data_IF_950493616291
#
_entry.id   IF_950493616291
#
_cell.length_a   1.000
_cell.length_b   1.000
_cell.length_c   1.000
_cell.angle_alpha   90.00
_cell.angle_beta   90.00
_cell.angle_gamma   90.00
#
_symmetry.space_group_name_H-M   'P 1'
#
loop_
_entity.id
_entity.type
_entity.pdbx_description
1 polymer ?
#
# COMPACT_ATOMS: atom_id res chain seq x y z
N UNK A 1 14.65 -43.43 -10.25
CA UNK A 1 14.84 -42.10 -11.60
C UNK A 1 13.45 -41.71 -11.37
N UNK A 2 12.65 -40.26 -10.35
CA UNK A 2 11.62 -39.60 -10.82
C UNK A 2 12.26 -38.80 -11.83
N UNK A 3 11.02 -38.65 -12.45
CA UNK A 3 10.75 -37.85 -13.80
C UNK A 3 10.37 -36.64 -12.95
N UNK A 4 12.07 -35.83 -13.07
CA UNK A 4 11.91 -34.31 -13.07
C UNK A 4 10.61 -33.48 -14.02
N UNK A 5 9.42 -33.58 -13.90
CA UNK A 5 8.97 -32.97 -14.57
C UNK A 5 8.89 -31.27 -14.15
N UNK A 6 9.23 -30.71 -15.34
CA UNK A 6 9.75 -29.22 -14.94
C UNK A 6 8.16 -28.76 -15.03
N UNK A 7 8.41 -28.13 -13.58
CA UNK A 7 7.32 -27.73 -12.92
C UNK A 7 6.98 -25.86 -13.75
N UNK A 8 6.05 -25.28 -13.64
CA UNK A 8 5.91 -24.29 -15.00
C UNK A 8 4.86 -23.29 -14.64
N UNK A 9 3.96 -22.28 -14.99
CA UNK A 9 3.02 -21.53 -14.50
C UNK A 9 1.80 -22.27 -14.81
N UNK A 10 1.84 -23.45 -15.70
CA UNK A 10 0.49 -24.01 -16.18
C UNK A 10 0.02 -24.90 -15.17
N UNK A 11 0.87 -25.38 -14.58
CA UNK A 11 0.67 -26.65 -13.45
C UNK A 11 -0.06 -25.57 -12.04
N UNK A 12 0.07 -24.31 -11.83
CA UNK A 12 -0.56 -23.52 -10.91
C UNK A 12 -1.93 -23.66 -11.57
N UNK A 13 -2.52 -23.33 -12.75
CA UNK A 13 -4.09 -23.43 -13.01
C UNK A 13 -4.41 -24.40 -13.04
N UNK A 14 -3.55 -25.72 -12.46
CA UNK A 14 -4.12 -27.01 -12.14
C UNK A 14 -4.63 -27.46 -10.47
N UNK A 15 -4.25 -26.20 -9.73
CA UNK A 15 -4.18 -26.04 -7.87
C UNK A 15 -5.21 -25.56 -7.81
N UNK A 16 -6.71 -26.14 -7.80
CA UNK A 16 -8.15 -25.47 -8.25
C UNK A 16 -8.41 -24.28 -6.43
N UNK A 17 -7.81 -25.21 -5.64
CA UNK A 17 -8.11 -24.91 -3.94
C UNK A 17 -7.63 -23.54 -4.13
N UNK A 18 -6.30 -23.04 -4.48
CA UNK A 18 -5.16 -22.19 -4.62
C UNK A 18 -5.91 -21.11 -5.54
N UNK A 19 -6.10 -21.50 -6.50
CA UNK A 19 -6.77 -20.81 -7.74
C UNK A 19 -8.36 -19.61 -7.35
N UNK A 20 -9.01 -20.75 -6.53
CA UNK A 20 -10.41 -20.05 -5.73
C UNK A 20 -9.91 -19.18 -5.01
N UNK A 21 -8.68 -19.03 -4.04
CA UNK A 21 -8.42 -17.74 -2.84
C UNK A 21 -7.30 -17.20 -3.89
N UNK A 22 -6.50 -17.32 -5.06
CA UNK A 22 -5.91 -16.33 -5.70
C UNK A 22 -7.00 -14.84 -6.39
N UNK A 23 -7.83 -15.73 -6.79
CA UNK A 23 -9.31 -15.39 -7.74
C UNK A 23 -9.89 -14.56 -6.17
N UNK A 24 -10.80 -15.27 -5.03
CA UNK A 24 -11.35 -13.89 -4.04
C UNK A 24 -10.09 -13.19 -3.82
N UNK A 25 -8.24 -13.42 -3.49
CA UNK A 25 -7.38 -11.96 -3.18
C UNK A 25 -7.51 -11.16 -4.35
N UNK A 26 -7.86 -10.95 -5.54
CA UNK A 26 -7.76 -10.06 -7.01
C UNK A 26 -9.05 -9.58 -7.38
N UNK A 27 -10.14 -10.33 -6.55
CA UNK A 27 -11.31 -9.49 -6.82
C UNK A 27 -11.24 -8.18 -5.35
N UNK A 28 -11.06 -8.68 -4.38
CA UNK A 28 -10.63 -7.69 -3.27
C UNK A 28 -10.08 -6.61 -3.86
N UNK A 29 -8.45 -7.16 -4.06
CA UNK A 29 -7.53 -5.68 -4.84
C UNK A 29 -7.82 -4.72 -5.88
N UNK A 30 -8.77 -5.31 -6.21
CA UNK A 30 -9.17 -4.54 -7.31
C UNK A 30 -10.92 -3.69 -7.04
N UNK A 31 -11.38 -4.11 -6.08
CA UNK A 31 -12.37 -3.48 -4.97
C UNK A 31 -11.22 -2.36 -4.10
N UNK A 32 -10.72 -2.55 -3.51
CA UNK A 32 -9.69 -2.11 -2.66
C UNK A 32 -9.12 -0.28 -3.47
N UNK A 33 -8.66 -1.03 -4.94
CA UNK A 33 -7.96 -0.06 -5.66
C UNK A 33 -9.14 0.81 -5.97
N UNK A 34 -10.11 0.39 -6.19
CA UNK A 34 -11.42 1.80 -6.62
C UNK A 34 -11.61 2.41 -5.18
N UNK A 35 -11.74 1.49 -3.95
CA UNK A 35 -12.66 2.22 -2.81
C UNK A 35 -11.52 3.24 -2.44
N UNK A 36 -9.68 3.38 -2.63
CA UNK A 36 -8.92 4.31 -2.10
C UNK A 36 -8.91 5.27 -3.05
N UNK A 37 -9.27 6.00 -3.99
CA UNK A 37 -9.80 6.07 -4.89
C UNK A 37 -11.06 7.22 -4.06
N UNK A 38 -12.10 6.62 -4.26
CA UNK A 38 -13.42 7.12 -3.63
C UNK A 38 -13.45 7.46 -2.28
N UNK A 39 -12.82 6.56 -1.87
CA UNK A 39 -12.70 7.00 -0.26
C UNK A 39 -12.04 8.38 0.17
N UNK A 40 -10.94 8.29 -0.41
CA UNK A 40 -9.84 9.28 -0.52
C UNK A 40 -10.43 11.11 -0.93
N UNK A 41 -11.59 10.86 -2.16
CA UNK A 41 -12.33 11.50 -2.29
C UNK A 41 -13.60 12.41 -1.68
N UNK A 42 -14.12 11.27 -0.79
CA UNK A 42 -15.46 11.51 -0.36
C UNK A 42 -14.81 11.98 1.29
N UNK A 43 -13.87 11.76 1.73
CA UNK A 43 -12.94 12.25 3.32
C UNK A 43 -13.39 13.87 2.61
N UNK A 44 -12.06 14.44 1.23
CA UNK A 44 -11.95 15.77 1.46
C UNK A 44 -13.24 16.37 0.83
N UNK A 45 -13.81 16.07 -0.12
CA UNK A 45 -15.13 16.46 -0.52
C UNK A 45 -16.58 16.44 0.84
N UNK A 46 -16.19 15.66 1.65
CA UNK A 46 -17.40 15.49 3.07
C UNK A 46 -16.47 16.81 4.00
N UNK A 47 -15.25 17.00 3.92
CA UNK A 47 -14.91 17.90 4.90
C UNK A 47 -14.04 19.07 4.32
N UNK A 48 -14.05 19.55 2.94
CA UNK A 48 -12.96 20.75 2.49
C UNK A 48 -12.09 20.69 3.61
N UNK A 49 -11.42 19.57 3.89
CA UNK A 49 -10.14 19.87 4.54
C UNK A 49 -9.10 19.09 4.72
N UNK A 50 -7.84 19.29 3.99
CA UNK A 50 -6.66 18.81 4.29
C UNK A 50 -5.59 18.15 5.38
N UNK A 51 -6.36 19.05 6.77
CA UNK A 51 -6.54 18.19 8.02
C UNK A 51 -6.98 16.78 8.34
N UNK A 52 -8.13 16.74 7.58
CA UNK A 52 -8.84 15.78 7.86
C UNK A 52 -8.06 14.39 7.20
N UNK A 53 -7.83 14.98 5.83
CA UNK A 53 -7.49 13.90 4.65
C UNK A 53 -6.02 13.49 5.34
N UNK A 54 -5.19 14.12 5.92
CA UNK A 54 -4.15 13.82 6.51
C UNK A 54 -4.31 12.90 7.53
N UNK A 55 -5.23 13.36 8.12
CA UNK A 55 -5.47 12.31 10.40
C UNK A 55 -6.14 11.47 9.35
N UNK A 56 -7.10 11.19 8.42
CA UNK A 56 -7.67 9.84 8.56
C UNK A 56 -6.46 8.83 7.47
N UNK A 57 -5.51 9.31 6.77
CA UNK A 57 -4.57 8.71 6.07
C UNK A 57 -3.45 7.97 7.71
N UNK A 58 -3.53 9.02 8.16
CA UNK A 58 -2.43 8.46 9.45
C UNK A 58 -3.00 7.31 10.08
N UNK A 59 -4.70 7.63 10.78
CA UNK A 59 -5.28 6.44 12.00
C UNK A 59 -5.66 5.15 10.90
N UNK A 60 -5.47 5.09 9.24
CA UNK A 60 -5.51 3.79 8.64
C UNK A 60 -4.18 3.03 8.60
N UNK A 61 -3.04 3.75 9.07
CA UNK A 61 -1.99 3.41 9.05
C UNK A 61 -1.11 3.03 10.26
N UNK A 62 -2.29 3.40 11.50
CA UNK A 62 -2.10 3.05 13.17
C UNK A 62 -2.05 1.42 13.22
N UNK A 63 -3.35 0.99 12.57
CA UNK A 63 -3.31 -0.43 13.60
C UNK A 63 -2.43 -1.61 12.66
N UNK A 64 -1.92 -0.92 11.57
CA UNK A 64 -0.93 -2.02 10.55
C UNK A 64 0.71 -2.23 11.71
N UNK A 65 0.74 -0.90 12.25
CA UNK A 65 1.78 -0.80 13.31
C UNK A 65 1.82 -1.56 14.40
N UNK A 66 0.61 -1.64 15.03
CA UNK A 66 0.61 -1.98 16.35
C UNK A 66 -0.12 -3.63 16.34
N UNK A 67 -1.39 -4.01 15.81
CA UNK A 67 -1.96 -4.70 15.67
C UNK A 67 -1.32 -6.26 14.73
N UNK A 68 -0.60 -5.50 13.28
CA UNK A 68 -0.22 -7.17 12.71
C UNK A 68 0.62 -7.45 13.32
N UNK A 69 1.37 -6.90 14.52
CA UNK A 69 2.51 -8.31 14.28
C UNK A 69 1.37 -9.20 15.29
N UNK A 70 0.90 -8.58 16.13
CA UNK A 70 0.15 -9.53 17.05
C UNK A 70 -0.76 -10.49 16.54
N UNK A 71 -2.02 -9.47 15.32
CA UNK A 71 -2.57 -10.49 14.55
C UNK A 71 -2.14 -12.13 13.59
N UNK A 72 -0.44 -11.61 13.33
CA UNK A 72 0.09 -12.87 13.06
C UNK A 72 0.08 -14.13 13.92
N UNK A 73 0.41 -13.84 15.20
CA UNK A 73 0.58 -14.92 16.25
C UNK A 73 -0.76 -15.38 16.70
N UNK A 74 -1.41 -14.70 16.53
CA UNK A 74 -3.00 -15.24 17.23
C UNK A 74 -3.53 -15.84 16.07
N UNK A 75 -3.84 -15.25 14.66
CA UNK A 75 -4.06 -16.25 13.55
C UNK A 75 -3.50 -17.96 13.89
N UNK A 76 -2.45 -17.65 14.28
CA UNK A 76 -1.94 -19.33 13.75
C UNK A 76 -2.34 -20.56 14.26
N UNK A 77 -2.72 -20.29 15.36
CA UNK A 77 -3.96 -21.00 16.21
C UNK A 77 -4.99 -21.16 16.06
N UNK A 78 -5.63 -20.34 14.81
CA UNK A 78 -6.99 -20.51 14.46
C UNK A 78 -7.54 -20.68 13.36
N UNK A 79 -8.50 -20.89 13.24
CA UNK A 79 -9.47 -21.02 11.69
C UNK A 79 -9.10 -20.16 10.69
N UNK A 80 -8.05 -20.01 9.63
CA UNK A 80 -7.28 -19.23 8.98
C UNK A 80 -8.49 -18.65 7.59
N UNK A 81 -9.24 -19.68 7.24
CA UNK A 81 -10.11 -19.38 6.69
C UNK A 81 -11.82 -18.78 7.18
N UNK A 82 -11.65 -18.71 8.23
CA UNK A 82 -12.93 -18.35 8.99
C UNK A 82 -12.60 -17.05 9.20
N UNK A 83 -11.08 -16.72 9.99
CA UNK A 83 -10.67 -15.30 10.14
C UNK A 83 -11.17 -14.33 8.62
N UNK A 84 -10.66 -15.01 7.34
CA UNK A 84 -10.63 -14.57 6.22
C UNK A 84 -12.07 -13.96 5.53
N UNK A 85 -13.10 -14.73 5.70
CA UNK A 85 -13.90 -14.55 5.61
C UNK A 85 -14.86 -13.52 6.74
N UNK A 86 -14.25 -13.61 8.09
CA UNK A 86 -15.32 -12.74 8.82
C UNK A 86 -14.67 -11.01 9.04
N UNK A 87 -13.77 -11.23 8.38
CA UNK A 87 -12.56 -10.13 8.61
C UNK A 87 -13.45 -9.01 6.76
N UNK A 88 -13.20 -9.87 5.60
CA UNK A 88 -14.41 -9.66 4.43
C UNK A 88 -15.44 -9.11 5.02
N UNK A 89 -16.39 -9.91 5.60
CA UNK A 89 -17.57 -9.65 5.91
C UNK A 89 -17.69 -8.36 7.07
N UNK A 90 -17.17 -8.36 7.94
CA UNK A 90 -16.56 -6.71 8.40
C UNK A 90 -16.60 -5.68 7.60
N UNK A 91 -15.46 -5.79 6.57
CA UNK A 91 -15.10 -4.44 5.65
C UNK A 91 -16.60 -4.28 5.05
N UNK A 92 -16.98 -5.81 4.11
CA UNK A 92 -18.36 -4.78 3.40
C UNK A 92 -19.42 -4.74 4.35
N UNK A 93 -19.55 -4.55 5.74
CA UNK A 93 -20.60 -3.71 6.62
C UNK A 93 -19.74 -2.26 6.89
N UNK A 94 -18.63 -2.05 6.76
CA UNK A 94 -17.91 -1.17 7.47
C UNK A 94 -17.88 0.12 6.29
N UNK A 95 -17.47 -0.39 4.75
CA UNK A 95 -17.88 -0.06 3.41
C UNK A 95 -19.44 0.68 2.94
N UNK A 96 -20.42 -0.18 3.31
CA UNK A 96 -21.78 -0.27 3.24
C UNK A 96 -21.99 0.83 3.91
N UNK A 97 -21.90 1.12 5.29
CA UNK A 97 -21.68 2.24 6.38
C UNK A 97 -21.61 3.42 5.50
N UNK A 98 -20.39 3.66 4.86
CA UNK A 98 -19.84 4.81 4.43
C UNK A 98 -20.60 5.41 3.15
N UNK A 99 -21.06 4.29 2.57
CA UNK A 99 -21.51 4.44 1.54
C UNK A 99 -22.96 5.10 1.88
N UNK A 100 -23.70 4.71 2.55
CA UNK A 100 -24.72 4.73 2.59
C UNK A 100 -24.79 6.09 3.66
N UNK A 101 -24.11 6.07 4.30
CA UNK A 101 -24.19 7.60 5.42
C UNK A 101 -23.74 8.78 4.59
N UNK A 102 -22.52 8.73 3.45
CA UNK A 102 -22.69 9.49 2.38
C UNK A 102 -23.63 9.90 1.41
N UNK A 103 -24.53 8.79 1.25
CA UNK A 103 -25.92 9.14 -0.04
C UNK A 103 -27.01 9.74 0.67
N UNK A 104 -26.98 9.32 1.94
CA UNK A 104 -28.27 9.81 2.90
C UNK A 104 -27.77 11.13 3.99
N UNK A 105 -26.83 11.41 3.64
CA UNK A 105 -26.11 12.97 3.70
C UNK A 105 -25.94 13.09 5.50
N UNK A 106 -26.07 12.06 6.60
CA UNK A 106 -25.34 12.20 7.78
C UNK A 106 -24.30 11.25 7.96
N UNK A 107 -23.41 11.26 6.94
CA UNK A 107 -22.23 10.93 7.44
C UNK A 107 -21.57 11.91 8.15
N UNK A 108 -20.21 11.78 8.99
CA UNK A 108 -19.46 13.06 9.80
C UNK A 108 -18.36 11.94 9.62
N UNK A 109 -17.28 13.73 9.47
CA UNK A 109 -15.63 13.07 9.65
C UNK A 109 -15.14 11.61 10.71
N UNK A 110 -15.79 12.46 11.89
CA UNK A 110 -15.62 11.21 13.01
C UNK A 110 -16.02 9.89 12.71
N UNK A 111 -16.99 9.54 11.97
CA UNK A 111 -17.52 8.62 11.90
C UNK A 111 -16.46 7.55 10.33
N UNK A 112 -15.96 8.26 9.60
CA UNK A 112 -15.00 7.78 9.05
C UNK A 112 -13.27 7.55 9.34
N UNK A 113 -13.62 8.24 10.78
CA UNK A 113 -12.31 7.65 11.76
C UNK A 113 -12.57 6.58 12.30
N UNK A 114 -13.37 6.20 12.56
CA UNK A 114 -13.70 5.02 13.56
C UNK A 114 -13.98 4.26 12.43
N UNK A 115 -15.10 4.14 11.34
CA UNK A 115 -14.52 2.96 10.33
C UNK A 115 -13.50 2.72 9.59
N UNK A 116 -12.51 3.71 9.20
CA UNK A 116 -11.21 3.38 8.75
C UNK A 116 -10.18 2.82 10.07
N UNK A 117 -10.64 3.36 10.92
CA UNK A 117 -9.40 2.25 12.29
C UNK A 117 -10.31 0.78 12.06
N UNK A 118 -11.23 0.55 11.93
CA UNK A 118 -12.06 -0.67 12.32
C UNK A 118 -11.44 -1.45 11.09
N UNK A 119 -11.96 -1.31 10.01
CA UNK A 119 -11.39 -1.55 8.67
C UNK A 119 -10.30 -2.10 8.85
N UNK A 120 -9.01 -1.05 8.95
CA UNK A 120 -7.05 -1.06 9.11
C UNK A 120 -7.03 -2.54 9.94
N UNK A 121 -7.77 -2.57 11.09
CA UNK A 121 -7.28 -2.77 11.93
C UNK A 121 -8.22 -4.70 11.78
N UNK A 122 -8.97 -4.68 11.01
CA UNK A 122 -9.50 -6.02 10.83
C UNK A 122 -9.30 -6.66 9.43
N UNK A 123 -8.22 -5.71 8.88
CA UNK A 123 -7.26 -6.14 7.57
C UNK A 123 -5.86 -6.16 8.35
N UNK A 124 -5.60 -6.04 9.43
CA UNK A 124 -4.29 -6.29 9.95
C UNK A 124 -4.29 -7.91 10.43
N UNK A 125 -5.58 -8.50 10.58
CA UNK A 125 -5.78 -9.99 11.00
C UNK A 125 -5.98 -11.05 9.54
N UNK A 126 -5.86 -10.32 8.73
CA UNK A 126 -6.74 -10.90 6.91
C UNK A 126 -5.00 -11.24 5.86
N UNK A 127 -4.11 -10.28 6.44
CA UNK A 127 -3.17 -10.54 5.50
C UNK A 127 -2.36 -11.56 6.26
N UNK A 128 -2.24 -11.47 7.80
CA UNK A 128 -1.37 -12.90 8.05
C UNK A 128 -2.58 -14.57 8.06
N UNK A 129 -3.63 -14.05 7.88
CA UNK A 129 -4.84 -15.16 7.73
C UNK A 129 -4.36 -15.97 5.97
N UNK A 130 -4.17 -15.07 5.31
CA UNK A 130 -4.09 -15.41 4.11
C UNK A 130 -2.25 -15.88 4.04
N UNK A 131 -1.46 -15.51 4.13
CA UNK A 131 -0.52 -15.62 3.99
C UNK A 131 -0.24 -17.36 4.95
N UNK A 132 -0.61 -17.76 6.06
CA UNK A 132 -0.39 -18.75 6.39
C UNK A 132 -1.79 -19.86 6.00
N UNK A 133 -2.65 -19.39 5.47
CA UNK A 133 -3.51 -20.41 4.42
C UNK A 133 -2.65 -20.82 3.19
N UNK A 134 -1.98 -19.84 2.56
CA UNK A 134 -1.26 -20.32 1.21
C UNK A 134 -0.70 -21.68 1.18
N UNK A 135 0.24 -22.23 2.01
CA UNK A 135 0.69 -23.58 2.75
C UNK A 135 -0.24 -24.81 2.71
N UNK A 136 -1.36 -24.56 2.93
CA UNK A 136 -2.43 -25.48 2.87
C UNK A 136 -2.90 -25.85 2.05
N UNK A 137 -2.99 -24.93 0.90
CA UNK A 137 -3.86 -24.82 -0.57
C UNK A 137 -2.93 -24.78 -1.50
N UNK A 138 -1.66 -24.83 -1.59
CA UNK A 138 -0.54 -24.97 -2.39
C UNK A 138 0.61 -26.11 -2.29
N UNK A 139 0.86 -26.86 -2.85
CA UNK A 139 2.12 -27.52 -2.58
C UNK A 139 3.24 -26.31 -2.70
N UNK A 140 4.26 -27.28 -1.87
CA UNK A 140 5.89 -26.18 -1.47
C UNK A 140 6.44 -26.37 -3.04
N UNK A 141 6.23 -27.71 -3.52
CA UNK A 141 7.02 -27.40 -5.18
C UNK A 141 6.37 -26.28 -6.14
N UNK A 142 5.06 -25.24 -5.88
CA UNK A 142 4.53 -24.49 -6.61
C UNK A 142 4.76 -23.09 -5.98
N UNK A 143 5.40 -22.87 -4.57
CA UNK A 143 5.37 -21.63 -3.90
C UNK A 143 6.05 -20.77 -4.86
N UNK A 144 7.16 -20.73 -5.38
CA UNK A 144 7.79 -19.78 -6.67
C UNK A 144 6.86 -18.95 -7.58
N UNK A 145 6.74 -20.33 -7.92
CA UNK A 145 5.59 -19.98 -9.27
C UNK A 145 3.72 -19.19 -8.84
N UNK A 146 3.66 -20.03 -7.82
CA UNK A 146 2.41 -19.32 -7.02
C UNK A 146 2.38 -18.10 -6.50
N UNK A 147 2.88 -17.73 -6.00
CA UNK A 147 3.53 -16.00 -5.23
C UNK A 147 4.26 -15.38 -6.69
N UNK A 148 4.70 -15.80 -7.30
CA UNK A 148 5.34 -14.93 -8.78
C UNK A 148 3.78 -14.38 -9.38
N UNK A 149 2.99 -15.81 -9.50
CA UNK A 149 1.84 -15.65 -10.40
C UNK A 149 0.67 -14.45 -9.66
N UNK A 150 0.47 -14.33 -8.02
CA UNK A 150 0.45 -13.71 -7.43
C UNK A 150 0.24 -12.36 -7.29
N UNK A 151 1.37 -12.00 -7.25
CA UNK A 151 2.47 -11.09 -7.05
C UNK A 151 1.87 -10.14 -8.34
N UNK A 152 2.18 -10.42 -9.92
CA UNK A 152 1.83 -10.18 -10.97
C UNK A 152 0.88 -9.87 -11.38
N UNK A 153 -0.37 -10.82 -10.98
CA UNK A 153 -1.95 -10.37 -10.88
C UNK A 153 -2.25 -9.34 -10.28
N UNK A 154 -1.96 -9.20 -8.81
CA UNK A 154 -2.09 -8.42 -7.88
C UNK A 154 -1.83 -6.60 -8.35
N UNK A 155 -0.39 -6.87 -8.86
CA UNK A 155 -0.21 -5.45 -9.41
C UNK A 155 -0.97 -4.87 -10.89
N UNK A 156 -1.13 -6.09 -11.47
CA UNK A 156 -2.39 -5.63 -12.84
C UNK A 156 -3.70 -5.37 -11.84
N UNK A 157 -4.10 -6.36 -11.53
CA UNK A 157 -5.35 -6.03 -11.06
C UNK A 157 -5.20 -4.76 -10.21
N UNK A 158 -4.57 -4.24 -9.21
CA UNK A 158 -4.10 -2.99 -8.83
C UNK A 158 -4.55 -2.01 -9.85
N UNK A 159 -3.41 -1.81 -10.94
CA UNK A 159 -3.40 -1.08 -12.00
C UNK A 159 -4.77 -0.75 -12.63
N UNK A 160 -5.47 -2.01 -13.19
CA UNK A 160 -6.60 -2.23 -13.41
C UNK A 160 -7.90 -1.19 -12.64
N UNK A 161 -7.82 -1.42 -11.73
CA UNK A 161 -8.67 -1.17 -10.46
C UNK A 161 -8.43 0.60 -10.36
N UNK A 162 -7.41 1.16 -10.12
CA UNK A 162 -7.16 2.21 -10.43
C UNK A 162 -7.26 3.03 -10.98
N UNK A 163 -6.94 2.63 -12.24
CA UNK A 163 -7.69 3.32 -13.46
C UNK A 163 -9.34 3.49 -13.60
N UNK A 164 -9.45 2.25 -13.63
CA UNK A 164 -11.09 1.90 -13.43
C UNK A 164 -12.10 2.69 -13.27
N UNK A 165 -11.15 3.44 -11.47
CA UNK A 165 -11.79 4.25 -9.92
C UNK A 165 -12.87 5.35 -10.72
N UNK A 166 -11.43 6.38 -11.30
CA UNK A 166 -12.40 8.21 -11.94
C UNK A 166 -13.17 7.63 -12.88
N UNK A 167 -13.50 6.48 -13.89
CA UNK A 167 -14.58 6.03 -14.65
C UNK A 167 -15.87 5.42 -13.73
N UNK A 168 -15.58 4.71 -13.15
CA UNK A 168 -16.62 4.08 -12.36
C UNK A 168 -17.59 5.46 -11.56
N UNK A 169 -16.38 6.11 -10.63
CA UNK A 169 -17.08 7.12 -10.02
C UNK A 169 -17.83 8.30 -10.57
N UNK A 170 -17.23 8.67 -11.55
CA UNK A 170 -17.68 9.50 -12.92
C UNK A 170 -18.89 8.68 -12.89
N UNK A 171 -19.53 7.67 -13.41
CA UNK A 171 -20.61 7.33 -13.62
C UNK A 171 -21.88 7.26 -12.79
N UNK A 172 -21.25 5.91 -11.76
CA UNK A 172 -21.99 5.69 -10.73
C UNK A 172 -22.03 6.66 -9.12
N UNK A 173 -20.73 7.23 -9.18
CA UNK A 173 -20.49 8.41 -8.28
C UNK A 173 -19.89 7.62 -7.16
N UNK A 174 -19.03 8.46 -6.15
CA UNK A 174 -18.50 7.64 -5.27
C UNK A 174 -19.01 6.83 -4.46
N UNK A 175 -20.09 7.25 -3.83
CA UNK A 175 -20.83 6.30 -2.89
C UNK A 175 -21.02 4.65 -3.68
N UNK A 176 -21.29 4.83 -4.78
CA UNK A 176 -21.14 3.57 -6.01
C UNK A 176 -20.16 2.68 -6.20
N UNK A 177 -19.16 3.59 -6.09
CA UNK A 177 -17.85 3.00 -6.11
C UNK A 177 -17.43 2.06 -5.06
N UNK A 178 -17.44 2.72 -3.85
CA UNK A 178 -17.70 1.57 -2.77
C UNK A 178 -18.46 0.80 -2.64
N UNK A 179 -19.78 0.88 -3.03
CA UNK A 179 -20.95 -0.07 -2.90
C UNK A 179 -20.19 -1.42 -3.99
N UNK A 180 -19.52 -0.96 -4.70
CA UNK A 180 -18.63 -2.36 -5.62
C UNK A 180 -17.60 -2.60 -4.86
N UNK A 181 -17.13 -1.84 -3.96
CA UNK A 181 -15.94 -2.93 -3.14
C UNK A 181 -16.53 -3.44 -1.94
N UNK A 182 -17.73 -2.94 -1.81
CA UNK A 182 -18.24 -3.87 -0.71
C UNK A 182 -18.99 -5.10 -1.27
N UNK A 183 -19.51 -4.77 -2.46
CA UNK A 183 -19.28 -6.29 -3.38
C UNK A 183 -18.35 -7.52 -3.58
N UNK A 184 -17.72 -6.58 -3.72
CA UNK A 184 -15.97 -7.74 -4.02
C UNK A 184 -15.83 -8.57 -2.53
N UNK A 185 -16.09 -8.00 -1.62
CA UNK A 185 -15.55 -8.32 -0.17
C UNK A 185 -16.18 -9.10 0.11
N UNK A 186 -17.63 -9.47 -0.15
CA UNK A 186 -19.07 -10.46 -0.33
C UNK A 186 -18.38 -11.64 -1.38
N UNK A 187 -18.40 -11.16 -2.25
CA UNK A 187 -17.58 -12.21 -3.39
C UNK A 187 -16.51 -13.06 -3.07
N UNK A 188 -15.76 -12.07 -2.45
CA UNK A 188 -14.29 -13.16 -1.92
C UNK A 188 -14.41 -13.54 -0.58
N UNK A 189 -15.22 -13.08 0.61
CA UNK A 189 -16.02 -13.65 1.30
C UNK A 189 -16.98 -15.55 0.84
N UNK A 190 -17.57 -15.35 -0.20
CA UNK A 190 -18.40 -16.51 -0.62
C UNK A 190 -17.24 -17.48 -1.90
N UNK A 191 -16.42 -16.68 -2.26
CA UNK A 191 -15.34 -17.79 -3.23
C UNK A 191 -14.75 -18.42 -1.70
N UNK A 192 -14.03 -17.48 -0.87
CA UNK A 192 -13.36 -18.67 0.27
C UNK A 192 -14.22 -19.50 1.26
N UNK A 193 -15.91 -19.26 1.42
CA UNK A 193 -16.21 -20.33 1.71
C UNK A 193 -15.94 -21.59 1.02
N UNK A 194 -15.79 -21.77 -0.63
CA UNK A 194 -16.15 -22.93 -1.37
C UNK A 194 -14.34 -23.26 -1.36
N UNK A 195 -13.27 -22.93 -0.57
CA UNK A 195 -12.07 -23.06 -0.72
C UNK A 195 -11.67 -24.12 0.68
N UNK A 196 -11.98 -25.58 0.18
CA UNK A 196 -11.22 -26.85 0.51
C UNK A 196 -10.12 -26.94 1.21
N UNK A 197 -9.67 -26.71 2.65
CA UNK A 197 -8.95 -26.54 3.21
C UNK A 197 -8.24 -27.84 4.15
N UNK A 198 -7.92 -28.28 4.58
CA UNK A 198 -7.50 -29.51 4.99
C UNK A 198 -7.03 -28.77 5.99
N UNK A 199 -7.41 -28.04 7.19
CA UNK A 199 -7.19 -27.58 8.60
C UNK A 199 -7.08 -28.65 9.74
N UNK A 200 -5.57 -29.24 9.60
CA UNK A 200 -5.41 -30.29 11.13
C UNK A 200 -5.32 -28.82 11.97
N UNK A 201 -6.35 -28.88 13.13
CA UNK A 201 -6.08 -27.89 14.52
C UNK A 201 -4.45 -28.02 14.78
N UNK A 202 -3.41 -27.21 13.97
CA UNK A 202 -2.26 -27.37 14.52
C UNK A 202 -2.58 -26.55 16.11
N UNK A 203 -1.95 -27.27 16.99
CA UNK A 203 -1.33 -26.98 18.64
C UNK A 203 -1.14 -25.92 18.22
N UNK A 204 -1.71 -24.66 18.48
CA UNK A 204 -1.19 -23.44 18.98
C UNK A 204 -0.15 -23.51 19.34
N UNK A 205 1.15 -22.73 18.66
CA UNK A 205 2.58 -22.51 19.35
C UNK A 205 1.80 -21.29 20.17
N UNK A 206 2.06 -21.29 21.46
CA UNK A 206 2.16 -20.16 22.69
C UNK A 206 3.15 -19.18 22.32
N UNK A 207 2.35 -17.93 21.60
CA UNK A 207 3.26 -16.88 21.61
C UNK A 207 3.93 -16.56 22.33
N UNK A 208 5.05 -16.46 22.40
CA UNK A 208 6.04 -16.20 23.63
C UNK A 208 6.63 -14.70 23.44
N UNK A 209 5.94 -13.77 23.93
CA UNK A 209 5.91 -12.53 24.13
C UNK A 209 7.49 -11.98 24.24
N UNK A 210 8.37 -12.64 25.33
CA UNK A 210 9.36 -12.37 25.90
C UNK A 210 10.38 -12.94 24.96
N UNK A 211 10.32 -13.93 23.64
CA UNK A 211 10.94 -14.56 22.79
C UNK A 211 10.81 -13.30 21.74
N UNK A 212 9.61 -12.78 21.47
CA UNK A 212 9.70 -11.81 20.41
C UNK A 212 9.95 -10.29 20.70
N UNK A 213 9.87 -9.99 22.08
CA UNK A 213 10.43 -8.81 22.74
C UNK A 213 12.04 -8.84 22.54
N UNK A 214 12.53 -10.12 22.70
CA UNK A 214 14.14 -10.15 22.76
C UNK A 214 14.81 -10.22 21.29
N UNK A 215 13.96 -10.84 20.45
CA UNK A 215 14.59 -10.71 18.62
C UNK A 215 14.45 -9.04 18.50
N UNK A 216 13.36 -8.60 19.11
CA UNK A 216 13.16 -7.00 18.39
C UNK A 216 14.61 -6.87 19.15
N UNK A 217 14.72 -6.86 20.62
CA UNK A 217 15.71 -5.54 21.03
C UNK A 217 17.30 -6.40 20.35
N UNK A 218 17.56 -7.45 20.24
CA UNK A 218 18.51 -7.64 19.47
C UNK A 218 18.84 -7.49 18.08
N UNK A 219 17.79 -7.64 17.22
CA UNK A 219 18.20 -6.78 15.91
C UNK A 219 17.77 -5.36 15.62
N UNK A 220 17.34 -4.86 16.49
CA UNK A 220 17.61 -2.96 16.68
C UNK A 220 19.17 -2.98 17.46
N UNK A 221 19.08 -3.71 18.11
CA UNK A 221 20.98 -3.78 19.34
C UNK A 221 22.11 -4.10 17.28
N UNK A 222 21.72 -5.07 16.46
CA UNK A 222 22.60 -4.81 15.30
C UNK A 222 22.22 -3.85 14.76
N UNK A 223 21.39 -3.05 14.02
CA UNK A 223 21.01 -1.93 13.51
C UNK A 223 21.96 -0.86 14.38
N UNK A 224 21.96 -0.91 15.37
CA UNK A 224 22.45 0.19 16.05
C UNK A 224 24.58 0.07 15.88
N UNK A 225 24.46 -1.44 15.97
CA UNK A 225 26.36 -1.62 16.11
C UNK A 225 26.43 -1.90 14.81
N UNK A 226 25.60 -1.69 13.10
CA UNK A 226 26.60 -2.07 12.31
C UNK A 226 25.79 -0.70 11.70
N UNK A 227 27.03 0.14 10.86
CA UNK A 227 26.99 1.77 10.50
C UNK A 227 26.18 1.69 8.99
N UNK A 228 26.11 0.55 8.06
CA UNK A 228 26.01 0.62 7.16
C UNK A 228 24.43 0.09 7.18
N UNK A 229 23.96 -1.00 8.16
CA UNK A 229 22.87 -0.99 8.25
C UNK A 229 21.62 0.22 8.86
N UNK A 230 22.44 0.67 9.44
CA UNK A 230 22.14 2.41 10.30
C UNK A 230 21.57 3.08 9.43
N UNK A 231 22.47 3.05 8.28
CA UNK A 231 22.35 4.23 7.24
C UNK A 231 21.26 3.81 6.12
N UNK A 232 21.44 2.68 5.78
CA UNK A 232 20.20 2.13 5.11
C UNK A 232 18.53 2.39 5.62
N UNK A 233 18.28 1.79 7.38
CA UNK A 233 17.07 2.38 7.42
C UNK A 233 16.99 3.71 7.65
N UNK A 234 17.92 4.49 7.69
CA UNK A 234 17.38 6.09 7.76
C UNK A 234 17.43 6.48 6.44
N UNK A 235 17.65 5.97 5.43
CA UNK A 235 17.50 6.15 3.58
C UNK A 235 15.98 5.44 3.85
N UNK A 236 15.68 4.28 4.06
CA UNK A 236 14.75 3.55 3.73
C UNK A 236 13.56 4.71 4.25
N UNK A 237 13.86 4.99 5.76
CA UNK A 237 12.68 5.83 6.33
C UNK A 237 12.64 7.12 5.84
N UNK A 238 13.57 7.74 5.28
CA UNK A 238 13.39 9.41 4.87
C UNK A 238 12.64 8.85 3.35
N UNK A 239 12.92 7.33 2.54
CA UNK A 239 12.38 7.43 1.22
C UNK A 239 10.51 7.21 1.52
N UNK A 240 10.38 6.99 2.72
CA UNK A 240 9.01 6.31 2.81
C UNK A 240 8.06 7.71 3.37
N UNK A 241 9.28 8.29 4.38
CA UNK A 241 8.79 9.79 4.74
C UNK A 241 8.48 11.19 3.85
N UNK A 242 9.24 10.75 2.58
CA UNK A 242 9.39 12.18 1.71
C UNK A 242 7.78 11.79 0.70
N UNK A 243 7.26 10.79 0.63
CA UNK A 243 6.03 10.21 0.38
C UNK A 243 4.59 10.40 1.04
N UNK A 244 5.02 10.71 2.21
CA UNK A 244 3.64 10.84 3.08
C UNK A 244 3.02 11.98 2.51
N UNK A 245 3.41 13.57 2.25
CA UNK A 245 2.98 14.42 2.00
C UNK A 245 1.94 13.83 0.49
N UNK A 246 2.04 13.27 -0.36
CA UNK A 246 1.70 12.97 -1.29
C UNK A 246 0.58 11.94 -0.70
N UNK A 247 0.97 10.69 -0.30
CA UNK A 247 -0.07 10.07 0.37
C UNK A 247 -1.22 10.81 0.86
N UNK A 248 -1.02 11.26 1.95
CA UNK A 248 -2.37 12.28 2.73
C UNK A 248 -2.64 13.11 2.64
N UNK A 249 -2.44 13.92 1.08
CA UNK A 249 -2.82 15.13 0.55
C UNK A 249 -3.26 14.99 -0.80
N UNK A 250 -3.35 13.55 -1.52
CA UNK A 250 -3.36 13.34 -2.58
C UNK A 250 -4.88 14.24 -3.12
N UNK A 251 -5.90 14.00 -2.58
CA UNK A 251 -7.38 14.80 -2.68
C UNK A 251 -7.18 16.24 -2.83
N UNK A 252 -6.52 16.92 -1.77
CA UNK A 252 -6.28 18.60 -1.44
C UNK A 252 -5.67 18.85 -2.50
N UNK A 253 -4.27 18.31 -3.17
CA UNK A 253 -3.37 18.51 -4.32
C UNK A 253 -4.31 18.84 -5.38
N UNK A 254 -5.22 16.97 -5.71
CA UNK A 254 -5.91 17.32 -6.89
C UNK A 254 -6.70 18.62 -7.15
N UNK A 255 -7.52 18.65 -5.49
CA UNK A 255 -8.45 20.19 -6.08
C UNK A 255 -8.09 21.20 -5.91
N UNK A 256 -7.28 21.39 -4.99
CA UNK A 256 -6.75 22.93 -4.58
C UNK A 256 -5.97 23.54 -5.73
N UNK A 257 -4.89 22.58 -6.04
CA UNK A 257 -3.55 22.91 -7.01
C UNK A 257 -4.32 22.59 -8.45
N UNK A 258 -4.65 21.34 -8.63
CA UNK A 258 -4.72 20.53 -10.06
C UNK A 258 -6.19 21.15 -10.53
N UNK A 259 -7.02 21.74 -9.40
CA UNK A 259 -8.41 22.05 -10.05
C UNK A 259 -9.46 21.12 -10.96
N UNK A 260 -8.87 19.64 -10.05
CA UNK A 260 -9.30 18.32 -10.85
C UNK A 260 -9.90 17.34 -10.14
N UNK A 261 -11.03 16.65 -10.52
CA UNK A 261 -11.89 15.97 -9.53
C UNK A 261 -11.15 14.38 -9.11
N UNK A 262 -12.42 13.35 -9.02
CA UNK A 262 -11.95 12.01 -8.51
C UNK A 262 -11.40 11.31 -10.02
N UNK A 263 -11.63 11.87 -11.18
CA UNK A 263 -10.66 11.55 -12.63
C UNK A 263 -9.53 11.94 -12.74
N UNK A 264 -8.92 12.81 -11.65
CA UNK A 264 -7.85 13.49 -11.89
C UNK A 264 -7.36 12.50 -10.88
N UNK A 265 -7.22 12.30 -9.83
CA UNK A 265 -7.17 11.91 -8.64
C UNK A 265 -6.68 10.35 -9.45
N UNK A 266 -7.96 9.71 -10.06
CA UNK A 266 -7.36 8.18 -10.89
C UNK A 266 -6.30 8.32 -11.47
N UNK A 267 -5.93 9.13 -12.12
CA UNK A 267 -5.27 9.53 -13.40
C UNK A 267 -3.82 9.79 -12.62
N UNK A 268 -3.57 10.44 -11.45
CA UNK A 268 -2.38 10.67 -11.06
C UNK A 268 -2.07 8.93 -10.16
N UNK A 269 -2.69 8.65 -9.74
CA UNK A 269 -2.00 7.41 -9.04
C UNK A 269 -2.37 6.22 -10.18
N UNK A 270 -2.79 5.97 -11.27
CA UNK A 270 -2.56 4.96 -12.44
C UNK A 270 -1.49 5.72 -13.27
N UNK A 271 -1.00 7.04 -13.50
CA UNK A 271 0.61 7.22 -14.00
C UNK A 271 1.79 6.47 -12.96
N UNK A 272 1.06 6.86 -11.75
CA UNK A 272 2.58 6.68 -10.44
C UNK A 272 2.60 4.95 -10.74
N UNK A 273 1.32 4.31 -10.46
CA UNK A 273 1.74 3.12 -10.98
C UNK A 273 1.96 2.19 -11.56
N UNK A 274 1.96 2.82 -13.17
CA UNK A 274 2.48 2.55 -14.79
C UNK A 274 4.00 3.08 -14.36
N UNK A 275 4.19 4.04 -13.80
CA UNK A 275 6.02 4.46 -13.82
C UNK A 275 6.80 3.44 -12.94
N UNK A 276 5.95 2.98 -11.66
CA UNK A 276 6.13 2.00 -10.71
C UNK A 276 6.42 0.75 -11.17
N UNK A 277 5.48 0.06 -12.07
CA UNK A 277 5.86 -0.79 -13.11
C UNK A 277 7.17 -1.06 -13.90
N UNK A 278 7.49 0.22 -14.48
CA UNK A 278 8.60 1.02 -15.60
C UNK A 278 9.90 0.48 -15.29
N UNK A 279 9.84 1.11 -13.68
CA UNK A 279 10.62 1.23 -12.35
C UNK A 279 11.32 -0.39 -12.35
N UNK A 280 10.43 -1.08 -11.69
CA UNK A 280 10.60 -2.17 -11.68
C UNK A 280 11.45 -3.27 -12.29
N UNK A 281 10.79 -2.85 -13.65
CA UNK A 281 11.22 -4.23 -14.63
C UNK A 281 12.46 -3.56 -15.16
N UNK A 282 12.73 -2.19 -15.68
CA UNK A 282 13.72 -1.68 -15.84
C UNK A 282 15.10 -1.32 -14.70
N UNK A 283 14.74 -1.70 -13.78
CA UNK A 283 15.75 -1.68 -12.06
C UNK A 283 17.22 -2.56 -12.55
N UNK A 284 17.00 -3.98 -13.11
CA UNK A 284 18.32 -4.55 -13.43
C UNK A 284 19.37 -4.21 -14.38
N UNK A 285 18.49 -3.43 -15.26
CA UNK A 285 19.53 -3.04 -16.61
C UNK A 285 19.94 -1.94 -16.17
N UNK A 286 19.12 -0.75 -15.69
CA UNK A 286 19.74 0.49 -14.76
C UNK A 286 20.88 0.44 -14.14
N UNK A 287 20.91 -0.56 -13.26
CA UNK A 287 21.85 -1.22 -12.25
C UNK A 287 23.39 -0.99 -12.82
N UNK A 288 23.48 -1.66 -13.72
CA UNK A 288 24.65 -1.89 -14.96
C UNK A 288 25.07 -0.53 -15.26
N UNK A 289 24.83 0.19 -15.03
CA UNK A 289 25.20 1.49 -15.63
C UNK A 289 25.28 3.19 -14.32
N UNK A 290 24.20 2.49 -13.86
CA UNK A 290 24.27 3.83 -12.77
C UNK A 290 24.53 2.95 -11.26
N UNK A 291 25.47 3.95 -10.69
CA UNK A 291 25.98 3.52 -9.29
C UNK A 291 24.67 4.11 -8.05
N UNK A 292 24.61 3.32 -6.91
CA UNK A 292 23.31 3.35 -6.07
C UNK A 292 23.18 5.24 -5.84
N UNK A 293 24.60 5.65 -5.11
CA UNK A 293 24.22 6.91 -5.16
C UNK A 293 23.73 7.78 -6.41
N UNK A 294 24.08 7.20 -7.49
CA UNK A 294 23.29 8.36 -8.29
C UNK A 294 22.23 8.30 -8.53
N UNK A 295 21.55 6.79 -8.36
CA UNK A 295 20.20 6.40 -8.19
C UNK A 295 19.48 7.31 -7.08
N UNK A 296 19.95 7.52 -6.04
CA UNK A 296 19.71 8.19 -5.01
C UNK A 296 19.43 9.73 -5.05
N UNK A 297 20.29 10.52 -6.05
CA UNK A 297 20.23 11.89 -6.49
C UNK A 297 19.16 12.00 -7.16
N UNK A 298 18.92 10.86 -8.60
CA UNK A 298 17.70 11.02 -9.22
C UNK A 298 16.61 11.02 -8.94
N UNK A 299 16.45 10.32 -7.45
CA UNK A 299 15.11 9.73 -7.06
C UNK A 299 15.01 11.44 -6.25
N UNK A 300 16.03 12.23 -5.44
CA UNK A 300 15.55 12.91 -4.85
C UNK A 300 15.44 13.86 -5.91
N UNK A 301 15.96 14.01 -6.91
CA UNK A 301 15.48 15.31 -7.74
C UNK A 301 14.62 15.45 -8.57
N UNK A 302 13.93 14.12 -8.78
CA UNK A 302 12.61 13.87 -9.39
C UNK A 302 11.54 14.23 -8.77
N UNK A 303 11.66 13.44 -7.00
CA UNK A 303 10.90 14.03 -5.76
C UNK A 303 10.48 15.15 -5.94
N UNK A 304 11.52 16.23 -5.78
CA UNK A 304 11.90 17.69 -5.78
C UNK A 304 11.08 18.27 -6.94
N UNK A 305 11.33 17.72 -8.01
CA UNK A 305 10.57 18.38 -9.32
C UNK A 305 8.92 17.93 -9.23
N UNK A 306 8.70 17.00 -8.70
CA UNK A 306 7.13 16.46 -8.56
C UNK A 306 6.54 17.51 -7.83
N UNK A 307 7.53 17.81 -6.28
CA UNK A 307 7.07 18.43 -5.37
C UNK A 307 6.78 19.79 -5.48
N UNK A 308 7.83 20.32 -6.16
CA UNK A 308 7.74 21.99 -6.30
C UNK A 308 7.18 22.12 -7.90
N UNK A 309 7.61 21.48 -8.73
CA UNK A 309 6.77 21.50 -10.13
C UNK A 309 5.59 22.10 -10.52
N UNK A 310 4.78 20.98 -9.77
CA UNK A 310 3.73 20.94 -9.47
C UNK A 310 2.73 22.24 -9.34
N UNK A 311 2.86 22.31 -7.98
CA UNK A 311 2.53 23.99 -7.64
C UNK A 311 3.08 24.99 -8.32
N UNK A 312 4.24 24.94 -8.98
CA UNK A 312 4.78 26.22 -9.62
C UNK A 312 4.20 26.35 -11.04
N UNK A 313 3.48 25.29 -11.60
CA UNK A 313 2.97 25.23 -13.07
C UNK A 313 1.33 25.47 -13.28
N UNK A 314 0.91 25.77 -11.25
CA UNK A 314 -0.85 25.96 -11.21
C UNK A 314 -1.20 27.27 -12.20
N UNK A 315 -0.48 28.20 -11.94
CA UNK A 315 -1.18 28.99 -13.36
C UNK A 315 -1.26 29.00 -14.06
N UNK A 316 -0.36 27.64 -15.12
CA UNK A 316 -0.41 27.48 -16.62
C UNK A 316 -1.79 26.14 -16.90
N UNK A 317 -2.35 25.82 -15.70
CA UNK A 317 -3.42 24.79 -15.59
C UNK A 317 -4.73 25.55 -16.22
N UNK A 318 -4.94 26.34 -16.47
CA UNK A 318 -6.01 27.05 -17.28
C UNK A 318 -5.96 25.85 -19.02
N UNK A 319 -4.77 25.46 -19.05
CA UNK A 319 -4.51 24.80 -20.21
C UNK A 319 -5.09 23.43 -20.26
N UNK A 320 -6.42 22.59 -20.31
CA UNK A 320 -6.65 21.47 -19.84
C UNK A 320 -5.45 20.38 -20.31
N UNK A 321 -5.02 20.55 -21.66
CA UNK A 321 -4.26 19.40 -22.00
C UNK A 321 -2.63 19.41 -21.70
N UNK A 322 -2.36 21.26 -21.47
CA UNK A 322 -0.88 21.69 -20.50
C UNK A 322 -1.10 20.23 -19.04
N UNK A 323 -2.26 20.42 -18.19
CA UNK A 323 -2.45 19.98 -17.14
C UNK A 323 -2.35 18.54 -16.90
N UNK A 324 -3.10 18.06 -17.66
CA UNK A 324 -3.21 16.16 -18.14
C UNK A 324 -1.84 15.83 -18.23
N UNK A 325 -0.83 16.50 -19.45
CA UNK A 325 0.39 16.10 -19.86
C UNK A 325 1.51 16.25 -18.57
N UNK A 326 1.57 17.52 -17.54
CA UNK A 326 2.41 17.75 -16.58
C UNK A 326 1.95 16.50 -15.75
N UNK A 327 0.84 16.14 -15.12
CA UNK A 327 0.38 14.89 -13.76
C UNK A 327 0.90 14.16 -14.49
N UNK A 328 0.58 13.36 -15.71
CA UNK A 328 1.27 12.04 -16.38
C UNK A 328 2.32 12.10 -16.24
N UNK A 329 3.51 12.94 -16.62
CA UNK A 329 4.69 13.01 -16.77
C UNK A 329 5.30 13.21 -15.82
N UNK A 330 4.99 13.68 -14.33
CA UNK A 330 5.37 13.83 -12.88
C UNK A 330 5.60 12.62 -12.33
N UNK A 331 4.27 11.99 -12.82
CA UNK A 331 3.58 10.85 -11.94
C UNK A 331 4.43 9.41 -12.28
N UNK A 332 4.74 9.34 -13.76
CA UNK A 332 5.54 8.84 -14.23
C UNK A 332 6.95 8.52 -13.62
N UNK A 333 7.21 9.71 -14.19
CA UNK A 333 8.60 9.91 -13.34
C UNK A 333 8.98 9.29 -12.17
N UNK A 334 7.69 10.38 -10.92
CA UNK A 334 7.91 9.81 -9.42
C UNK A 334 7.80 8.24 -9.17
N UNK A 335 7.00 7.61 -9.49
CA UNK A 335 6.64 6.12 -9.54
C UNK A 335 7.87 5.51 -10.02
N UNK A 336 8.34 6.07 -11.25
CA UNK A 336 9.69 4.76 -11.72
C UNK A 336 10.22 5.32 -10.73
N UNK A 337 11.06 6.61 -10.32
CA UNK A 337 12.24 6.41 -9.39
C UNK A 337 12.20 5.71 -8.02
N UNK A 338 10.89 5.69 -7.57
CA UNK A 338 10.14 4.92 -6.35
C UNK A 338 10.19 3.71 -6.49
N UNK A 339 9.92 2.91 -7.15
CA UNK A 339 10.25 2.05 -7.56
C UNK A 339 12.01 1.14 -7.72
N UNK A 340 12.41 1.86 -8.80
CA UNK A 340 14.00 1.79 -9.07
C UNK A 340 14.45 2.13 -7.84
N UNK A 341 14.21 2.73 -6.67
CA UNK A 341 14.85 2.95 -5.85
C UNK A 341 14.53 1.73 -4.69
N UNK A 342 13.27 1.64 -4.01
CA UNK A 342 12.65 0.65 -3.87
C UNK A 342 13.41 -0.88 -3.75
N UNK A 343 13.89 -1.18 -5.27
CA UNK A 343 14.59 -2.18 -5.42
C UNK A 343 16.24 -2.28 -5.09
N UNK A 344 16.86 -0.96 -5.46
CA UNK A 344 18.00 -0.69 -5.13
C UNK A 344 17.85 -1.19 -3.52
N UNK A 345 17.16 -0.59 -2.64
CA UNK A 345 17.56 -0.16 -1.10
C UNK A 345 16.80 -2.58 -0.91
N UNK A 346 16.42 -2.24 -1.35
CA UNK A 346 16.23 -4.16 -1.25
C UNK A 346 17.07 -4.73 -1.43
N UNK A 347 17.48 -5.09 -2.24
CA UNK A 347 18.83 -5.52 -2.83
C UNK A 347 20.03 -5.44 -1.88
N UNK A 348 20.59 -3.57 -1.70
CA UNK A 348 20.97 -3.43 -0.73
C UNK A 348 21.23 -4.11 0.55
N UNK A 349 19.92 -4.14 1.41
CA UNK A 349 19.62 -4.86 2.17
C UNK A 349 19.92 -6.07 2.38
N UNK A 350 19.98 -7.20 1.39
CA UNK A 350 20.28 -8.52 1.91
C UNK A 350 22.02 -8.30 1.18
N UNK A 351 22.52 -7.42 0.67
CA UNK A 351 24.16 -7.60 0.23
C UNK A 351 24.90 -7.33 1.57
N UNK A 352 24.24 -6.44 2.77
CA UNK A 352 24.94 -5.45 3.91
C UNK A 352 24.35 -6.07 5.53
N UNK A 353 23.25 -6.83 5.03
CA UNK A 353 22.67 -7.53 6.27
C UNK A 353 23.31 -8.80 6.57
N UNK A 354 23.84 -8.93 7.50
CA UNK A 354 24.61 -10.47 7.38
C UNK A 354 23.78 -11.48 7.61
N UNK A 355 23.02 -12.88 7.02
CA UNK A 355 21.98 -13.40 6.41
C UNK A 355 21.29 -14.01 7.79
N UNK A 356 22.12 -14.10 8.99
CA UNK A 356 21.86 -14.83 10.09
C UNK A 356 20.46 -13.74 10.80
N UNK A 357 20.88 -12.45 10.84
CA UNK A 357 20.11 -11.26 10.87
C UNK A 357 19.32 -10.66 9.73
N UNK A 358 18.77 -11.06 8.77
CA UNK A 358 18.72 -10.83 7.58
C UNK A 358 16.95 -10.84 8.16
N UNK A 359 16.18 -11.62 8.15
CA UNK A 359 14.50 -11.92 8.41
C UNK A 359 14.90 -10.56 10.12
N UNK A 360 15.70 -10.68 10.76
CA UNK A 360 15.42 -9.63 11.75
C UNK A 360 15.11 -8.73 12.11
N UNK A 361 16.52 -7.96 10.90
CA UNK A 361 16.70 -6.83 10.58
C UNK A 361 15.58 -5.88 9.19
N UNK A 362 15.27 -7.00 8.67
CA UNK A 362 14.09 -6.92 7.53
C UNK A 362 13.10 -6.38 8.03
N UNK A 363 12.81 -7.21 9.34
CA UNK A 363 11.17 -7.08 9.97
C UNK A 363 11.25 -5.70 10.63
N UNK A 364 12.41 -5.23 11.65
CA UNK A 364 12.30 -4.04 11.72
C UNK A 364 12.74 -2.68 10.76
N UNK A 365 13.35 -2.64 9.82
CA UNK A 365 12.91 -1.79 9.06
C UNK A 365 11.80 -1.45 8.43
N UNK A 366 10.85 -2.85 7.88
CA UNK A 366 9.53 -2.51 7.92
C UNK A 366 8.68 -1.81 8.66
N UNK A 367 8.54 -2.40 10.03
CA UNK A 367 7.87 -1.80 11.37
C UNK A 367 8.46 -0.71 11.06
N UNK A 368 9.80 -0.24 11.35
CA UNK A 368 9.70 1.49 11.52
C UNK A 368 9.90 2.16 10.59
N UNK A 369 9.68 1.94 9.18
CA UNK A 369 8.91 2.53 8.02
C UNK A 369 7.45 2.64 8.22
N UNK A 370 6.35 1.71 8.34
CA UNK A 370 5.54 1.73 8.23
C UNK A 370 5.02 2.37 9.84
N UNK A 371 5.84 2.38 10.84
CA UNK A 371 5.31 3.47 12.03
C UNK A 371 5.82 4.82 11.40
N UNK A 372 6.59 4.91 10.67
CA UNK A 372 6.71 6.54 10.74
C UNK A 372 5.96 7.44 9.76
N UNK A 373 4.80 6.52 9.04
CA UNK A 373 4.24 7.05 8.10
C UNK A 373 2.12 8.04 8.86
N UNK A 374 2.46 7.12 10.09
CA UNK A 374 1.41 7.98 11.17
C UNK A 374 1.41 9.05 11.62
N UNK A 375 3.33 9.14 12.33
CA UNK A 375 3.78 10.15 12.61
C UNK A 375 3.87 11.26 12.05
N UNK A 376 4.41 11.16 10.51
CA UNK A 376 4.67 12.22 9.59
C UNK A 376 3.37 12.74 9.13
N UNK A 377 2.32 11.93 8.90
CA UNK A 377 0.97 12.23 8.44
C UNK A 377 0.35 13.04 9.76
N UNK A 378 0.50 13.39 11.00
CA UNK A 378 -0.48 13.93 12.10
C UNK A 378 0.69 15.09 12.24
N UNK A 379 2.06 15.21 11.78
CA UNK A 379 2.72 16.31 11.87
C UNK A 379 2.17 17.42 10.71
N UNK A 380 2.09 16.50 9.36
CA UNK A 380 1.52 17.43 8.02
C UNK A 380 -0.05 17.74 8.54
N UNK A 381 -0.79 17.02 9.24
CA UNK A 381 -1.81 17.78 9.54
C UNK A 381 -2.23 18.32 10.31
N UNK A 382 -1.05 19.19 11.23
CA UNK A 382 -0.56 19.99 12.02
C UNK A 382 -0.11 21.37 10.78
N UNK A 383 0.39 20.83 10.26
CA UNK A 383 1.48 21.95 9.61
C UNK A 383 0.22 22.70 8.44
N UNK A 384 -0.25 22.25 7.85
CA UNK A 384 -1.46 22.28 6.89
C UNK A 384 -2.61 23.46 7.71
N UNK A 385 -2.66 23.49 8.51
CA UNK A 385 -3.34 24.22 9.50
C UNK A 385 -2.89 25.37 9.55
N UNK A 386 -1.59 25.98 9.64
CA UNK A 386 -1.02 26.82 9.43
C UNK A 386 -0.60 27.86 8.23
N UNK A 387 -0.45 26.19 6.90
CA UNK A 387 0.14 26.87 5.68
C UNK A 387 -0.68 25.76 4.48
N UNK A 388 -0.78 26.71 3.36
CA UNK A 388 -1.80 25.72 1.91
C UNK A 388 -1.03 24.45 1.88
N UNK A 389 -2.02 23.62 1.15
CA UNK A 389 -1.10 22.68 0.59
C UNK A 389 -0.18 22.72 -0.48
N UNK A 390 -0.42 23.54 -1.49
CA UNK A 390 0.93 23.81 -1.95
C UNK A 390 2.40 24.27 -1.50
N UNK A 391 2.36 25.22 0.25
CA UNK A 391 3.70 25.52 0.58
C UNK A 391 3.77 24.35 1.37
N UNK A 392 3.11 23.35 1.86
CA UNK A 392 3.56 22.09 2.29
C UNK A 392 3.96 21.24 1.08
N UNK A 393 3.41 20.68 -0.35
CA UNK A 393 4.59 20.56 -1.10
C UNK A 393 5.87 21.09 -1.17
N UNK A 394 5.82 21.84 -1.68
CA UNK A 394 7.50 22.54 -1.69
C UNK A 394 8.13 22.48 -0.78
N UNK A 395 7.81 22.55 0.23
CA UNK A 395 8.48 22.39 1.41
C UNK A 395 9.14 21.29 1.36
N UNK A 396 8.34 20.31 1.12
CA UNK A 396 8.07 18.90 0.90
C UNK A 396 9.53 18.53 0.17
N UNK A 397 9.33 19.18 -1.14
CA UNK A 397 10.01 18.99 -2.20
C UNK A 397 11.76 19.71 -1.99
N UNK A 398 12.03 21.02 -0.92
CA UNK A 398 12.86 21.70 -0.75
C UNK A 398 13.80 20.70 0.39
N UNK A 399 12.91 19.77 1.04
CA UNK A 399 13.17 19.09 2.32
C UNK A 399 14.59 17.55 1.30
N UNK A 400 13.17 17.26 0.38
CA UNK A 400 14.32 15.96 -0.55
C UNK A 400 15.12 16.83 -1.68
N UNK A 401 15.71 18.11 -1.75
CA UNK A 401 16.82 18.45 -2.62
C UNK A 401 18.23 18.78 -1.55
N UNK A 402 17.82 18.83 -0.06
CA UNK A 402 18.96 18.89 0.47
C UNK A 402 19.71 17.43 1.15
N UNK A 403 19.39 16.65 0.73
CA UNK A 403 19.51 15.20 1.10
C UNK A 403 20.68 14.90 -0.08
#
# INVERSE_FOLDING_TARGET
MEQNEKIGYKDIFKQKEYMKMMVAALINRFGDSIDAIASTWIVYELTGSAVWSAVIFGVNKVPSVFVTPLAGAWVEGRNKKAIMIITDLIRAVCVAFVASGYLLGFLQPWMLLVTTCIISTVEAFRGPAGSALTPRVLKAEYYEYGMSLMSTFSSVTELAGTMAAGGIIAVIGAAGAIYLDMATFLLSALIICFVNTREERSRSQIFDGKAYITNLKEGFSYVRKSHEVCYLMVIVLFMNGILVPLNSLEAPMVDEILHGGAEMLSLLSAALTVGMLFGSVTYPVVKKHMSGKKNMVIACVVVAVFYIGIPLCEPFFVNRLFRYGVVIANSLALGYVVAATGAFLSVASVKYVNQEYLARTSGIMSAASIAAMPVLSFIISGLVSFVTTAQCFIFAGVCALLE
#
